data_IF_589110237892
#
_entry.id   IF_589110237892
#
_cell.length_a   1.000
_cell.length_b   1.000
_cell.length_c   1.000
_cell.angle_alpha   90.00
_cell.angle_beta   90.00
_cell.angle_gamma   90.00
#
_symmetry.space_group_name_H-M   'P 1'
#
loop_
_entity.id
_entity.type
_entity.pdbx_description
1 polymer ?
#
# COMPACT_ATOMS: atom_id res chain seq x y z
N UNK A 1 13.95 -6.09 14.25
CA UNK A 1 14.14 -6.36 12.72
C UNK A 1 13.25 -6.49 11.53
N UNK A 2 12.80 -6.50 10.79
CA UNK A 2 11.39 -7.40 10.23
C UNK A 2 12.37 -7.96 9.21
N UNK A 3 11.79 -9.06 8.52
CA UNK A 3 12.32 -10.03 7.68
C UNK A 3 11.86 -10.09 6.27
N UNK A 4 12.29 -10.24 5.46
CA UNK A 4 11.85 -10.38 3.85
C UNK A 4 11.41 -11.64 3.92
N UNK A 5 9.69 -11.35 3.70
CA UNK A 5 8.30 -12.94 3.41
C UNK A 5 8.23 -12.91 2.06
N UNK A 6 8.42 -12.16 1.49
CA UNK A 6 7.44 -11.87 -0.19
C UNK A 6 8.49 -11.46 -0.71
N UNK A 7 8.73 -12.71 -1.60
CA UNK A 7 9.82 -11.97 -3.77
C UNK A 7 9.08 -10.58 -3.93
N UNK A 8 10.37 -9.98 -4.11
CA UNK A 8 10.17 -8.64 -5.17
C UNK A 8 10.66 -9.08 -6.40
N UNK A 9 10.20 -8.41 -7.54
CA UNK A 9 10.40 -8.41 -8.89
C UNK A 9 10.34 -7.06 -9.15
N UNK A 10 11.82 -6.93 -10.21
CA UNK A 10 11.80 -5.33 -10.86
C UNK A 10 10.54 -5.60 -11.50
N UNK A 11 9.65 -5.47 -12.32
CA UNK A 11 9.42 -6.17 -13.93
C UNK A 11 7.62 -5.46 -13.25
N UNK A 12 7.11 -4.79 -13.78
CA UNK A 12 5.80 -4.19 -13.67
C UNK A 12 4.69 -5.50 -14.64
N UNK A 13 5.30 -6.78 -15.44
CA UNK A 13 4.43 -7.91 -15.42
C UNK A 13 4.77 -8.79 -14.41
N UNK A 14 6.02 -8.53 -13.65
CA UNK A 14 6.01 -9.78 -12.02
C UNK A 14 5.72 -9.26 -11.06
N UNK A 15 4.20 -8.65 -11.12
CA UNK A 15 3.30 -8.75 -10.13
C UNK A 15 3.01 -9.82 -9.41
N UNK A 16 2.76 -9.93 -7.57
CA UNK A 16 2.27 -10.67 -7.07
C UNK A 16 0.62 -11.58 -7.70
N UNK A 17 0.63 -12.68 -8.01
CA UNK A 17 -0.52 -13.49 -8.62
C UNK A 17 -1.00 -13.63 -8.04
N UNK A 18 -2.29 -13.67 -7.44
CA UNK A 18 -3.29 -14.26 -6.37
C UNK A 18 -2.89 -13.07 -4.85
N UNK A 19 -2.81 -13.90 -3.89
CA UNK A 19 -2.72 -13.73 -2.66
C UNK A 19 -1.71 -14.45 -2.10
N UNK A 20 -0.43 -13.69 -1.37
CA UNK A 20 0.78 -14.82 -0.35
C UNK A 20 0.13 -14.34 0.92
N UNK A 21 0.69 -14.68 2.21
CA UNK A 21 0.41 -15.14 3.61
C UNK A 21 1.77 -15.03 4.05
N UNK A 22 2.27 -14.20 4.87
CA UNK A 22 3.26 -14.70 6.17
C UNK A 22 2.42 -14.50 7.34
N UNK A 23 2.45 -15.91 8.25
CA UNK A 23 2.70 -15.36 9.78
C UNK A 23 3.86 -14.99 10.76
N UNK A 24 3.76 -14.29 11.25
CA UNK A 24 4.31 -13.75 12.35
C UNK A 24 3.95 -14.31 13.97
N UNK A 25 4.36 -15.49 14.48
CA UNK A 25 4.10 -16.25 15.32
C UNK A 25 4.23 -15.45 16.84
N UNK A 26 5.59 -15.03 16.87
CA UNK A 26 6.03 -13.40 17.89
C UNK A 26 4.73 -12.49 18.05
N UNK A 27 4.30 -11.96 17.39
CA UNK A 27 3.44 -10.60 17.00
C UNK A 27 1.83 -11.02 16.51
N UNK A 28 1.79 -12.21 16.61
CA UNK A 28 0.40 -13.03 16.12
C UNK A 28 -0.26 -12.40 15.27
N UNK A 29 0.62 -11.81 14.28
CA UNK A 29 0.33 -11.20 13.16
C UNK A 29 0.14 -12.39 11.50
N UNK A 30 -0.93 -12.08 10.63
CA UNK A 30 -1.06 -12.33 9.41
C UNK A 30 -0.78 -11.28 8.87
N UNK A 31 0.25 -11.25 7.83
CA UNK A 31 0.86 -10.14 6.82
C UNK A 31 0.32 -10.97 5.11
N UNK A 32 -0.64 -10.32 4.84
CA UNK A 32 -0.85 -10.37 3.46
C UNK A 32 -0.76 -9.77 2.09
N UNK A 33 0.21 -10.32 1.63
CA UNK A 33 0.18 -9.64 -0.19
C UNK A 33 -0.41 -9.76 -1.03
N UNK A 34 -1.59 -9.20 -1.94
CA UNK A 34 -2.31 -9.18 -2.78
C UNK A 34 -1.94 -9.05 -4.03
N UNK A 35 -2.62 -9.43 -5.13
CA UNK A 35 -2.62 -9.11 -6.45
C UNK A 35 -2.74 -7.71 -6.42
N UNK A 36 -2.43 -6.72 -7.40
CA UNK A 36 -2.41 -4.97 -7.67
C UNK A 36 -3.81 -5.00 -8.19
N UNK A 37 -4.55 -4.23 -7.80
CA UNK A 37 -6.06 -4.15 -7.79
C UNK A 37 -6.67 -2.96 -8.82
N UNK A 38 -5.32 -2.18 -9.02
CA UNK A 38 -5.04 -1.25 -10.00
C UNK A 38 -4.99 -1.24 -11.11
N UNK A 39 -6.09 -2.09 -12.41
CA UNK A 39 -5.56 -2.44 -13.68
C UNK A 39 -6.89 -2.30 -14.51
N UNK A 40 -6.40 -1.48 -15.84
CA UNK A 40 -7.61 -1.60 -17.06
C UNK A 40 -7.58 -3.16 -17.70
N UNK A 41 -7.77 -4.12 -17.05
CA UNK A 41 -8.27 -5.69 -17.93
C UNK A 41 -9.19 -6.40 -17.54
N UNK A 42 -9.55 -7.24 -18.42
CA UNK A 42 -10.36 -7.63 -18.86
C UNK A 42 -11.18 -8.58 -18.17
N UNK A 43 -10.72 -8.43 -16.51
CA UNK A 43 -11.18 -9.36 -15.91
C UNK A 43 -11.67 -9.07 -14.12
N UNK A 44 -12.29 -7.57 -14.49
CA UNK A 44 -12.79 -6.67 -13.19
C UNK A 44 -13.29 -7.68 -12.18
N UNK A 45 -14.11 -8.69 -12.38
CA UNK A 45 -15.35 -9.15 -11.45
C UNK A 45 -14.42 -10.02 -10.85
N UNK A 46 -13.44 -10.75 -11.20
CA UNK A 46 -12.44 -11.70 -10.52
C UNK A 46 -11.39 -10.73 -9.07
N UNK A 47 -10.87 -9.55 -9.43
CA UNK A 47 -9.99 -8.79 -8.85
C UNK A 47 -10.96 -8.38 -7.67
N UNK A 48 -12.26 -7.78 -7.65
CA UNK A 48 -13.19 -7.18 -6.77
C UNK A 48 -13.76 -8.54 -5.98
N UNK A 49 -13.93 -9.53 -6.55
CA UNK A 49 -13.84 -10.72 -5.89
C UNK A 49 -12.57 -11.21 -4.47
N UNK A 50 -11.28 -10.92 -5.00
CA UNK A 50 -9.89 -11.03 -4.36
C UNK A 50 -10.29 -10.37 -3.30
N UNK A 51 -10.13 -8.81 -3.63
CA UNK A 51 -10.33 -7.59 -2.69
C UNK A 51 -11.40 -7.99 -1.47
N UNK A 52 -12.33 -8.37 -2.03
CA UNK A 52 -13.74 -8.23 -0.98
C UNK A 52 -13.18 -9.70 0.05
N UNK A 53 -12.44 -10.65 -0.09
CA UNK A 53 -11.91 -11.72 0.50
C UNK A 53 -11.14 -11.63 1.45
N UNK A 54 -10.10 -10.32 1.00
CA UNK A 54 -8.60 -9.85 1.88
C UNK A 54 -9.59 -9.03 2.78
N UNK A 55 -10.15 -8.03 2.38
CA UNK A 55 -11.24 -7.05 3.08
C UNK A 55 -11.76 -7.76 4.32
N UNK A 56 -12.66 -8.81 4.28
CA UNK A 56 -13.55 -9.47 4.98
C UNK A 56 -12.73 -10.25 6.12
N UNK A 57 -10.91 -10.50 5.86
CA UNK A 57 -10.30 -11.26 6.75
C UNK A 57 -9.48 -10.03 7.55
N UNK A 58 -9.28 -9.11 7.03
CA UNK A 58 -8.24 -8.34 7.71
C UNK A 58 -8.88 -7.02 9.01
N UNK A 59 -7.97 -7.06 9.91
CA UNK A 59 -8.07 -6.05 10.73
C UNK A 59 -7.95 -4.71 10.17
N UNK A 60 -6.58 -4.69 9.30
CA UNK A 60 -6.18 -3.05 8.87
C UNK A 60 -6.13 -3.51 7.10
N UNK A 61 -6.09 -2.80 6.48
CA UNK A 61 -5.19 -2.69 5.02
C UNK A 61 -4.48 -1.76 4.63
N UNK A 62 -3.35 -1.90 4.61
CA UNK A 62 -2.17 -0.49 4.01
C UNK A 62 -2.44 -0.45 2.21
N UNK A 63 -3.03 0.29 2.25
CA UNK A 63 -2.85 0.84 0.56
C UNK A 63 -1.68 1.64 0.14
N UNK A 64 -0.74 1.11 -0.23
CA UNK A 64 0.41 1.73 -0.90
C UNK A 64 0.32 2.41 -2.21
N UNK A 65 0.52 3.53 -2.19
CA UNK A 65 0.60 4.02 -3.50
C UNK A 65 1.66 5.21 -3.78
N UNK A 66 2.83 5.26 -4.46
CA UNK A 66 4.18 5.84 -5.56
C UNK A 66 3.29 6.54 -6.72
N UNK A 67 3.36 7.69 -5.42
CA UNK A 67 2.64 9.27 -6.82
C UNK A 67 3.04 10.16 -6.18
N UNK A 68 3.07 11.35 -6.70
CA UNK A 68 3.47 12.76 -6.65
C UNK A 68 2.28 13.16 -6.08
N UNK A 69 1.38 13.44 -5.94
CA UNK A 69 -0.13 13.56 -5.08
C UNK A 69 -1.54 12.15 -5.13
N UNK A 70 -2.08 12.26 -4.27
CA UNK A 70 -3.24 11.60 -4.47
C UNK A 70 -4.20 11.91 -5.12
N UNK A 71 -4.44 11.46 -6.47
CA UNK A 71 -5.26 11.05 -7.53
C UNK A 71 -6.72 10.71 -6.90
N UNK A 72 -7.81 11.47 -7.71
CA UNK A 72 -9.24 11.53 -7.32
C UNK A 72 -9.73 10.23 -7.70
N UNK A 73 -8.95 9.37 -8.42
CA UNK A 73 -9.23 7.98 -8.96
C UNK A 73 -8.77 6.88 -7.86
N UNK A 74 -8.07 7.06 -6.36
CA UNK A 74 -7.56 6.50 -5.16
C UNK A 74 -9.14 6.70 -4.24
N UNK A 75 -9.98 7.93 -4.39
CA UNK A 75 -10.93 7.86 -3.39
C UNK A 75 -11.77 7.18 -4.01
N UNK A 76 -12.27 7.63 -5.27
CA UNK A 76 -13.19 6.28 -6.37
C UNK A 76 -13.27 5.39 -5.95
N UNK A 77 -12.12 4.49 -6.27
CA UNK A 77 -11.46 3.05 -5.77
C UNK A 77 -11.96 2.83 -4.16
N UNK A 78 -11.19 3.56 -3.72
CA UNK A 78 -11.95 3.43 -2.13
C UNK A 78 -13.27 3.58 -1.50
N UNK A 79 -14.02 4.41 -2.41
CA UNK A 79 -15.81 4.58 -2.11
C UNK A 79 -16.24 3.18 -3.20
N UNK A 80 -15.96 2.91 -3.86
CA UNK A 80 -16.65 1.51 -5.10
C UNK A 80 -16.19 0.34 -4.18
N UNK A 81 -14.90 0.33 -3.37
CA UNK A 81 -15.01 -0.73 -2.46
C UNK A 81 -15.51 -0.84 -1.24
N UNK A 82 -15.77 0.29 -0.64
CA UNK A 82 -16.73 0.65 0.41
C UNK A 82 -18.33 -0.19 -0.17
N UNK A 83 -18.60 0.41 -1.08
CA UNK A 83 -19.64 -0.15 -1.58
C UNK A 83 -20.02 -1.37 -2.02
N UNK A 84 -19.14 -2.01 -2.66
CA UNK A 84 -19.05 -3.55 -3.16
C UNK A 84 -19.26 -3.95 -1.39
N UNK A 85 -18.18 -4.00 -0.51
CA UNK A 85 -18.32 -3.96 0.96
C UNK A 85 -19.37 -4.53 1.81
N UNK A 86 -20.12 -3.48 1.43
CA UNK A 86 -21.12 -3.76 2.52
C UNK A 86 -22.36 -3.99 1.52
N UNK A 87 -22.53 -3.84 -0.01
CA UNK A 87 -23.21 -4.73 -0.32
C UNK A 87 -23.08 -6.67 -0.33
N UNK A 88 -21.86 -6.85 -0.05
CA UNK A 88 -21.97 -8.20 0.05
C UNK A 88 -21.76 -8.53 1.25
N UNK A 89 -21.53 -7.93 2.54
CA UNK A 89 -21.78 -8.17 3.91
C UNK A 89 -22.65 -7.96 4.75
N UNK A 90 -23.56 -6.66 4.36
CA UNK A 90 -24.98 -5.85 5.37
C UNK A 90 -25.20 -7.00 6.24
N UNK A 91 -25.67 -7.90 5.30
CA UNK A 91 -26.74 -8.92 6.02
C UNK A 91 -25.56 -10.14 6.58
N UNK A 92 -24.99 -10.53 6.77
CA UNK A 92 -23.90 -11.32 7.44
C UNK A 92 -23.18 -10.25 8.80
N UNK A 93 -22.84 -9.46 8.31
CA UNK A 93 -22.27 -8.14 9.51
C UNK A 93 -23.78 -7.76 10.54
N UNK A 94 -25.17 -7.99 9.98
CA UNK A 94 -26.30 -7.37 10.81
C UNK A 94 -26.47 -8.66 11.15
N UNK A 95 -26.02 -9.97 11.10
CA UNK A 95 -26.36 -10.94 11.83
C UNK A 95 -25.43 -11.23 12.95
N UNK A 96 -23.87 -10.98 12.72
CA UNK A 96 -23.07 -10.81 13.58
C UNK A 96 -23.41 -9.76 14.76
N UNK A 97 -23.87 -8.76 14.37
CA UNK A 97 -23.87 -7.57 15.43
C UNK A 97 -25.02 -8.02 16.17
N UNK A 98 -25.68 -8.61 15.79
CA UNK A 98 -27.10 -9.12 16.48
C UNK A 98 -26.75 -10.19 17.25
N UNK A 99 -25.86 -11.33 16.67
CA UNK A 99 -25.36 -12.83 17.69
C UNK A 99 -24.77 -12.43 18.81
N UNK A 100 -24.19 -10.88 18.88
CA UNK A 100 -22.83 -10.71 19.75
C UNK A 100 -23.20 -9.58 20.73
N UNK A 101 -24.67 -8.85 20.68
CA UNK A 101 -25.49 -7.93 21.02
C UNK A 101 -24.53 -6.75 21.08
N UNK A 102 -24.31 -6.33 20.01
CA UNK A 102 -22.97 -5.08 19.41
C UNK A 102 -24.54 -3.89 18.99
N UNK A 103 -24.56 -3.04 19.59
CA UNK A 103 -25.35 -1.67 19.13
C UNK A 103 -24.77 -0.63 18.42
N UNK A 104 -23.75 -1.53 17.45
CA UNK A 104 -23.21 -0.46 16.76
C UNK A 104 -23.38 -0.15 15.39
N UNK A 105 -22.65 1.10 14.54
CA UNK A 105 -23.11 1.25 13.38
C UNK A 105 -22.08 0.13 12.50
N UNK A 106 -22.15 -0.27 11.28
CA UNK A 106 -22.13 -1.83 10.67
C UNK A 106 -20.04 -1.01 9.88
N UNK A 107 -19.74 -0.12 10.27
CA UNK A 107 -18.85 0.58 9.83
C UNK A 107 -18.08 0.50 10.81
N UNK A 108 -18.12 -0.48 12.03
CA UNK A 108 -17.07 -0.49 13.07
C UNK A 108 -16.62 -1.94 12.94
N UNK A 109 -17.49 -2.62 12.20
CA UNK A 109 -17.17 -3.97 11.84
C UNK A 109 -16.01 -4.17 10.87
N UNK A 110 -15.53 -3.17 10.01
CA UNK A 110 -15.07 -3.47 8.64
C UNK A 110 -13.54 -2.93 9.10
N UNK A 111 -13.05 -3.25 8.03
CA UNK A 111 -11.08 -2.83 8.43
C UNK A 111 -10.81 -1.26 8.54
N UNK A 112 -9.74 -1.44 9.17
CA UNK A 112 -9.01 -0.22 9.05
C UNK A 112 -8.19 0.37 7.60
N UNK A 113 -7.89 1.35 7.20
CA UNK A 113 -7.33 1.88 5.81
C UNK A 113 -6.20 2.69 6.45
N UNK A 114 -5.54 2.33 5.75
CA UNK A 114 -4.22 2.92 5.82
C UNK A 114 -3.53 3.28 4.46
N UNK A 115 -3.72 4.57 4.00
CA UNK A 115 -3.14 5.27 2.99
C UNK A 115 -1.83 5.32 3.15
N UNK A 116 -0.83 4.41 2.45
CA UNK A 116 0.69 4.75 2.66
C UNK A 116 0.99 5.30 1.94
N UNK A 117 1.81 6.73 1.34
CA UNK A 117 2.06 7.87 0.17
C UNK A 117 2.94 7.71 0.25
N UNK A 118 3.99 7.57 -1.06
CA UNK A 118 4.91 7.99 -1.15
C UNK A 118 5.43 8.66 -2.07
N UNK A 119 6.02 9.72 -1.58
CA UNK A 119 6.44 10.94 -2.78
C UNK A 119 7.96 11.35 -2.88
N UNK A 120 8.37 11.67 -4.37
CA UNK A 120 9.62 12.25 -4.71
C UNK A 120 9.84 13.66 -4.33
N UNK A 121 9.01 14.00 -5.33
CA UNK A 121 9.37 15.95 -5.57
C UNK A 121 8.22 16.42 -5.03
N UNK A 122 7.01 16.45 -4.36
CA UNK A 122 6.20 17.04 -3.83
C UNK A 122 5.97 16.60 -2.52
N UNK A 123 5.54 17.36 -1.92
CA UNK A 123 5.21 17.90 -0.14
C UNK A 123 3.93 17.01 0.14
N UNK A 124 3.97 15.89 1.61
CA UNK A 124 2.96 15.52 1.55
C UNK A 124 1.57 15.87 2.22
N UNK A 125 0.74 15.24 2.07
CA UNK A 125 -0.50 15.45 2.60
C UNK A 125 -0.37 16.65 4.08
N UNK A 126 -1.02 17.75 4.20
CA UNK A 126 -0.99 18.56 5.46
C UNK A 126 0.32 19.13 5.51
N UNK A 127 1.37 19.38 4.81
CA UNK A 127 2.54 19.60 4.75
C UNK A 127 2.89 21.16 4.45
N UNK A 128 1.38 21.48 4.54
CA UNK A 128 1.42 23.24 4.03
C UNK A 128 1.22 23.92 5.95
N UNK A 129 1.39 25.20 5.88
CA UNK A 129 0.59 25.82 7.10
C UNK A 129 -0.84 25.48 7.93
N UNK A 130 -1.26 24.05 7.46
CA UNK A 130 -2.41 24.29 7.50
C UNK A 130 -2.87 23.71 9.16
N UNK A 131 -3.60 24.11 9.29
CA UNK A 131 -4.09 23.79 11.52
C UNK A 131 -5.37 22.30 11.34
N UNK A 132 -5.63 22.40 9.94
CA UNK A 132 -6.28 21.70 10.03
C UNK A 132 -5.73 19.75 9.99
N UNK A 133 -6.11 18.89 10.34
CA UNK A 133 -5.45 17.62 10.42
C UNK A 133 -5.37 17.15 9.09
N UNK A 134 -4.38 16.12 9.43
CA UNK A 134 -4.59 15.11 7.49
C UNK A 134 -5.69 14.63 7.28
N UNK A 135 -5.80 13.61 8.68
CA UNK A 135 -7.36 12.92 8.35
C UNK A 135 -8.60 13.78 7.79
N UNK A 136 -8.59 15.22 8.72
CA UNK A 136 -10.22 15.90 7.66
C UNK A 136 -9.42 16.41 6.82
N UNK A 137 -8.56 16.47 6.27
CA UNK A 137 -7.91 16.72 4.69
C UNK A 137 -8.70 15.63 3.55
N UNK A 138 -7.97 14.37 4.57
CA UNK A 138 -8.58 13.30 3.76
C UNK A 138 -10.15 13.28 3.16
N UNK A 139 -10.53 13.14 4.41
CA UNK A 139 -12.18 12.50 4.50
C UNK A 139 -12.73 14.48 3.76
N UNK A 140 -12.48 15.24 3.48
CA UNK A 140 -12.87 16.03 2.69
C UNK A 140 -13.00 16.44 1.60
N UNK A 141 -11.94 15.04 1.20
CA UNK A 141 -11.53 15.51 -0.37
C UNK A 141 -12.38 13.76 -0.79
N UNK A 142 -12.77 13.03 -0.04
CA UNK A 142 -13.96 11.75 -0.28
C UNK A 142 -15.25 12.71 -0.91
N UNK A 143 -15.50 13.68 0.63
CA UNK A 143 -16.93 14.51 0.02
C UNK A 143 -16.70 15.41 -1.20
N UNK A 144 -15.96 15.77 -1.05
CA UNK A 144 -15.93 16.38 -3.01
C UNK A 144 -16.09 15.87 -3.78
N UNK A 145 -15.59 14.21 -3.84
CA UNK A 145 -15.88 13.75 -4.75
C UNK A 145 -17.18 12.66 -4.85
N UNK A 146 -18.01 13.23 -3.83
CA UNK A 146 -19.00 12.21 -3.77
C UNK A 146 -18.52 10.43 -3.34
N UNK A 147 -17.58 10.37 -2.87
CA UNK A 147 -17.08 9.22 -2.44
C UNK A 147 -17.56 8.74 -1.31
N UNK A 148 -18.08 8.05 -0.51
CA UNK A 148 -18.58 7.63 0.43
C UNK A 148 -17.53 6.16 0.98
N UNK A 149 -17.01 6.63 1.99
CA UNK A 149 -16.43 4.70 3.06
C UNK A 149 -16.90 4.65 4.64
N UNK A 150 -17.90 4.34 4.13
CA UNK A 150 -18.90 4.09 5.22
C UNK A 150 -18.18 2.17 5.59
N UNK A 151 -17.87 1.05 4.30
CA UNK A 151 -17.49 0.35 5.25
C UNK A 151 -16.55 0.04 6.06
N UNK A 152 -15.39 1.06 6.01
CA UNK A 152 -14.49 1.26 6.65
C UNK A 152 -14.42 1.91 8.72
N UNK A 153 -13.83 0.87 9.36
CA UNK A 153 -13.85 1.49 10.40
C UNK A 153 -12.86 2.79 11.13
N UNK A 154 -11.97 3.26 10.14
CA UNK A 154 -11.50 3.76 10.20
C UNK A 154 -10.46 4.61 8.86
N UNK A 155 -10.00 5.78 8.09
CA UNK A 155 -9.02 5.63 7.16
C UNK A 155 -7.95 6.59 7.73
N UNK A 156 -6.95 6.37 7.85
CA UNK A 156 -5.86 7.01 8.15
C UNK A 156 -4.44 7.38 7.04
N UNK A 157 -4.23 8.84 7.08
CA UNK A 157 -2.57 9.07 6.14
C UNK A 157 -1.65 8.51 6.83
N UNK A 158 -0.70 7.66 5.85
CA UNK A 158 0.84 7.82 6.44
C UNK A 158 1.52 8.09 5.20
N UNK A 159 2.07 9.48 5.39
CA UNK A 159 3.18 10.03 4.04
C UNK A 159 4.81 10.16 4.43
N UNK A 160 5.44 9.37 3.28
CA UNK A 160 6.97 9.55 3.46
C UNK A 160 6.91 9.94 2.40
N UNK A 161 8.17 10.94 2.42
CA UNK A 161 9.10 11.80 0.93
C UNK A 161 10.21 11.28 0.90
N UNK A 162 10.57 10.76 0.09
CA UNK A 162 11.95 9.74 -0.49
C UNK A 162 12.61 11.02 -1.27
N UNK A 163 14.18 10.97 -1.42
CA UNK A 163 14.78 11.79 -1.90
C UNK A 163 15.61 11.01 -3.04
N UNK A 164 15.25 9.87 -3.45
CA UNK A 164 16.00 8.92 -4.65
C UNK A 164 14.44 7.78 -4.56
N UNK A 165 14.03 7.87 -6.16
CA UNK A 165 13.70 6.43 -6.57
C UNK A 165 14.10 5.73 -5.47
N UNK A 166 13.13 4.79 -5.68
CA UNK A 166 13.39 3.79 -4.53
C UNK A 166 14.15 2.29 -5.63
N UNK A 167 15.22 2.62 -5.10
CA UNK A 167 16.48 1.63 -5.24
C UNK A 167 16.70 0.65 -3.93
N UNK A 168 15.66 0.19 -4.10
CA UNK A 168 15.24 -1.18 -2.74
C UNK A 168 16.50 -0.96 -1.53
N UNK A 169 15.27 0.00 -0.09
CA UNK A 169 15.11 -0.61 1.27
C UNK A 169 14.26 -0.41 1.87
N UNK A 170 13.24 -1.05 2.18
CA UNK A 170 12.80 -0.72 3.05
C UNK A 170 12.92 -0.34 4.74
N UNK A 171 12.20 0.29 5.22
CA UNK A 171 12.45 1.16 6.83
C UNK A 171 13.80 1.63 7.24
N UNK A 172 13.74 3.00 7.59
CA UNK A 172 15.42 3.38 8.49
C UNK A 172 15.57 2.95 9.47
N UNK A 173 16.57 1.96 9.55
CA UNK A 173 17.09 1.51 10.74
C UNK A 173 18.30 2.83 10.76
N UNK A 174 17.49 3.46 12.35
CA UNK A 174 18.26 4.33 12.93
C UNK A 174 19.47 4.59 13.35
N UNK A 175 20.45 4.76 12.87
CA UNK A 175 21.75 5.44 13.98
C UNK A 175 22.35 6.49 13.40
N UNK A 176 23.43 7.50 14.19
CA UNK A 176 23.38 8.67 13.56
C UNK A 176 24.75 8.42 13.29
N UNK A 177 25.49 9.13 11.98
CA UNK A 177 26.89 9.24 12.28
C UNK A 177 28.00 8.33 11.38
N UNK A 178 28.01 9.00 10.09
CA UNK A 178 28.93 8.91 9.38
C UNK A 178 29.42 9.95 8.53
N UNK A 179 30.46 10.95 8.73
CA UNK A 179 30.96 11.80 7.94
C UNK A 179 31.53 11.76 6.88
N UNK A 180 31.79 12.42 5.65
CA UNK A 180 32.08 12.48 4.40
C UNK A 180 33.64 11.79 4.30
N UNK A 181 33.45 11.69 3.03
CA UNK A 181 35.22 11.07 2.25
C UNK A 181 35.21 10.42 1.05
N UNK A 182 35.63 10.55 0.22
CA UNK A 182 36.54 10.21 -0.86
C UNK A 182 35.13 9.70 -2.30
N UNK A 183 35.62 10.31 -3.19
CA UNK A 183 34.98 9.85 -4.82
C UNK A 183 36.21 8.83 -4.95
N UNK A 184 35.94 7.39 -5.34
CA UNK A 184 36.60 7.11 -5.90
C UNK A 184 36.64 6.83 -7.94
N UNK A 185 37.88 7.26 -8.20
CA UNK A 185 38.19 7.09 -9.93
C UNK A 185 38.29 5.89 -10.37
N UNK A 186 37.25 5.81 -11.69
CA UNK A 186 37.32 3.99 -12.20
C UNK A 186 38.77 3.81 -12.95
N UNK A 187 39.65 2.77 -12.69
CA UNK A 187 40.30 1.77 -13.61
C UNK A 187 40.10 1.56 -14.70
N UNK A 188 41.08 1.95 -15.34
CA UNK A 188 41.06 1.26 -17.13
C UNK A 188 40.39 0.20 -17.74
N UNK A 189 39.95 -0.41 -18.65
CA UNK A 189 39.28 -1.54 -19.06
C UNK A 189 40.62 -2.18 -19.82
N UNK A 190 40.80 -3.68 -19.33
CA UNK A 190 42.00 -4.01 -20.03
C UNK A 190 41.28 -4.62 -21.20
N UNK A 191 41.65 -4.68 -22.80
CA UNK A 191 41.05 -5.45 -23.72
C UNK A 191 41.82 -7.40 -23.32
N UNK A 192 40.87 -8.04 -24.32
CA UNK A 192 41.49 -9.48 -23.85
C UNK A 192 41.75 -9.48 -25.71
N UNK A 193 42.92 -9.71 -26.10
CA UNK A 193 43.21 -10.23 -27.45
C UNK A 193 43.63 -11.72 -27.47
N UNK A 194 42.55 -12.59 -28.54
CA UNK A 194 43.30 -13.60 -28.72
C UNK A 194 44.17 -13.54 -29.32
N UNK A 195 45.36 -14.61 -29.54
CA UNK A 195 46.75 -15.37 -30.11
C UNK A 195 45.75 -16.39 -31.28
N UNK A 196 46.34 -15.79 -32.21
CA UNK A 196 46.65 -16.69 -33.49
C UNK A 196 48.22 -17.66 -33.53
N UNK A 197 47.76 -19.16 -33.72
CA UNK A 197 48.89 -20.04 -33.77
C UNK A 197 49.78 -20.19 -35.21
N UNK A 198 50.96 -20.66 -34.77
CA UNK A 198 51.64 -20.86 -36.33
C UNK A 198 51.63 -21.75 -36.80
N UNK A 199 52.63 -21.53 -38.18
CA UNK A 199 52.57 -22.97 -39.11
C UNK A 199 53.19 -24.19 -38.76
#
# INVERSE_FOLDING_TARGET
MGREVFKTSPMQESCTMGVWAAFDPIHKVMVIDAEGLLGNSSNQGHRTHLLLKVLAISDIIIYRTHADRLHDDLFKFLGDVSDAYLKHFTKELKATTARCGLDVPLSTLGPAIIIFHETVHTKLLGSGNSSESVDWLLLERFRKLGCFSEAFSSIRYRGTRTCSPPNRLWWPAAHPGAVAGQQLHPLPSRHLQSPAGPK
#
